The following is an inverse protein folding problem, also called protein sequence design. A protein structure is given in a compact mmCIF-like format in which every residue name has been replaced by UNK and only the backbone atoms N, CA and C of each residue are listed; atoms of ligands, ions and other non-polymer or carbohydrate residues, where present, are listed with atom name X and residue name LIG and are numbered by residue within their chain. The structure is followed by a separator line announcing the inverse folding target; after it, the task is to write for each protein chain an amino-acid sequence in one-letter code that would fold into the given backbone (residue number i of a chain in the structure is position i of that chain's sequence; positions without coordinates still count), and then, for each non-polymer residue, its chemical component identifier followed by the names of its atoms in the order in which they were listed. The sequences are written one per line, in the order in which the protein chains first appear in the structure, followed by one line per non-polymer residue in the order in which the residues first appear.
data_IF_676552507262
#
_entry.id   IF_676552507262
#
_cell.length_a   1.000
_cell.length_b   1.000
_cell.length_c   1.000
_cell.angle_alpha   90.00
_cell.angle_beta   90.00
_cell.angle_gamma   90.00
#
_symmetry.space_group_name_H-M   'P 1'
#
loop_
_entity.id
_entity.type
_entity.pdbx_description
1 polymer ?
#
# COMPACT_ATOMS: atom_id res chain seq x y z
N UNK A 1 -9.44 40.05 -6.16
CA UNK A 1 -10.40 39.49 -5.42
C UNK A 1 -11.47 38.71 -6.13
N UNK A 2 -11.50 37.52 -6.10
CA UNK A 2 -12.95 36.50 -6.69
C UNK A 2 -14.20 37.40 -6.05
N UNK A 3 -15.16 37.38 -6.80
CA UNK A 3 -16.75 37.73 -6.33
C UNK A 3 -17.09 36.61 -5.75
N UNK A 4 -17.97 36.97 -5.04
CA UNK A 4 -18.68 35.63 -4.34
C UNK A 4 -19.26 34.91 -5.26
N UNK A 5 -19.96 35.24 -6.71
CA UNK A 5 -20.26 34.76 -7.67
C UNK A 5 -19.12 33.80 -8.71
N UNK A 6 -18.32 34.65 -8.55
CA UNK A 6 -17.12 33.19 -9.06
C UNK A 6 -16.59 32.50 -8.50
N UNK A 7 -16.40 32.56 -6.79
CA UNK A 7 -16.36 31.49 -5.98
C UNK A 7 -17.56 30.45 -5.99
N UNK A 8 -18.86 30.76 -5.89
CA UNK A 8 -19.85 30.03 -5.81
C UNK A 8 -20.12 29.79 -7.36
N UNK A 9 -19.27 29.78 -8.05
CA UNK A 9 -19.45 29.40 -9.74
C UNK A 9 -20.92 28.69 -9.99
N UNK A 10 -21.49 29.84 -11.04
CA UNK A 10 -22.89 29.07 -12.04
C UNK A 10 -22.94 28.21 -12.66
N UNK A 11 -21.78 27.71 -12.74
CA UNK A 11 -21.25 26.58 -13.75
C UNK A 11 -20.36 25.49 -13.16
N UNK A 12 -20.81 24.09 -13.16
CA UNK A 12 -19.72 22.69 -12.98
C UNK A 12 -19.05 22.88 -13.99
N UNK A 13 -17.53 22.87 -13.84
CA UNK A 13 -17.20 22.73 -15.04
C UNK A 13 -16.99 21.45 -15.98
N UNK A 14 -17.48 21.62 -17.22
CA UNK A 14 -17.83 20.80 -18.19
C UNK A 14 -16.18 19.76 -19.06
N UNK A 15 -15.85 18.89 -19.47
CA UNK A 15 -15.06 18.42 -19.91
C UNK A 15 -15.14 17.41 -20.38
N UNK A 16 -14.46 16.83 -21.18
CA UNK A 16 -14.81 15.22 -22.39
C UNK A 16 -13.95 14.28 -21.57
N UNK A 17 -12.74 14.51 -20.98
CA UNK A 17 -11.60 14.32 -20.79
C UNK A 17 -11.68 14.36 -18.54
N UNK A 18 -11.31 13.61 -18.36
CA UNK A 18 -11.05 13.63 -16.85
C UNK A 18 -9.58 14.45 -16.58
N UNK A 19 -9.68 15.73 -15.90
CA UNK A 19 -8.26 15.79 -15.76
C UNK A 19 -7.48 15.00 -14.26
N UNK A 20 -6.37 15.21 -15.01
CA UNK A 20 -5.06 13.81 -14.36
C UNK A 20 -4.01 14.61 -13.41
N UNK A 21 -4.38 15.69 -13.50
CA UNK A 21 -3.34 16.39 -12.71
C UNK A 21 -3.67 16.95 -11.18
N UNK A 22 -2.70 17.14 -10.88
CA UNK A 22 -3.16 17.49 -9.40
C UNK A 22 -3.72 18.69 -8.65
N UNK A 23 -3.74 19.44 -9.96
CA UNK A 23 -4.14 20.90 -9.77
C UNK A 23 -6.51 20.30 -10.04
N UNK A 24 -7.01 18.98 -10.10
CA UNK A 24 -7.86 18.53 -9.93
C UNK A 24 -8.48 18.34 -8.73
N UNK A 25 -7.40 18.34 -7.97
CA UNK A 25 -7.79 18.10 -6.35
C UNK A 25 -8.96 18.66 -5.76
N UNK A 26 -9.57 18.29 -4.94
CA UNK A 26 -11.26 19.03 -4.34
C UNK A 26 -11.80 19.69 -5.35
N UNK A 27 -11.47 19.16 -6.74
CA UNK A 27 -12.87 19.85 -7.35
C UNK A 27 -13.51 18.77 -7.99
N UNK A 28 -14.84 19.28 -8.57
CA UNK A 28 -16.05 18.81 -9.17
C UNK A 28 -16.13 18.82 -10.69
N UNK A 29 -16.17 18.07 -11.48
CA UNK A 29 -16.58 18.39 -12.38
C UNK A 29 -17.82 17.52 -13.27
N UNK A 30 -18.52 17.62 -14.45
CA UNK A 30 -19.31 17.18 -15.19
C UNK A 30 -18.36 16.80 -16.37
N UNK A 31 -18.30 15.20 -16.43
CA UNK A 31 -17.41 14.85 -17.61
C UNK A 31 -19.02 14.62 -18.51
N UNK A 32 -19.17 14.77 -19.93
CA UNK A 32 -20.09 15.26 -21.07
C UNK A 32 -19.69 13.49 -21.67
N UNK A 33 -18.99 13.26 -21.62
CA UNK A 33 -18.81 11.53 -22.12
C UNK A 33 -18.83 10.68 -21.45
N UNK A 34 -19.11 10.41 -20.07
CA UNK A 34 -19.41 9.34 -19.57
C UNK A 34 -21.02 9.96 -18.90
N UNK A 35 -21.09 10.77 -18.45
CA UNK A 35 -22.59 11.29 -18.49
C UNK A 35 -22.58 11.76 -17.31
N UNK A 36 -21.67 11.84 -16.21
CA UNK A 36 -21.67 11.68 -15.03
C UNK A 36 -20.76 12.90 -14.27
N UNK A 37 -21.44 13.44 -12.94
CA UNK A 37 -20.40 14.24 -11.99
C UNK A 37 -19.56 13.21 -11.74
N UNK A 38 -18.08 13.94 -11.76
CA UNK A 38 -16.87 13.32 -10.89
C UNK A 38 -16.52 14.42 -9.90
N UNK A 39 -15.64 14.13 -9.13
CA UNK A 39 -14.76 14.48 -8.02
C UNK A 39 -13.32 13.67 -8.01
N UNK A 40 -11.87 15.10 -7.85
CA UNK A 40 -11.14 14.92 -7.79
C UNK A 40 -10.92 14.67 -6.50
N UNK A 41 -11.22 12.74 -5.37
CA UNK A 41 -10.52 13.16 -3.77
C UNK A 41 -9.25 12.47 -3.82
N UNK A 42 -8.33 13.08 -2.89
CA UNK A 42 -7.23 12.28 -2.52
C UNK A 42 -7.57 10.88 -2.01
N UNK A 43 -7.74 9.76 -2.64
CA UNK A 43 -7.96 8.59 -1.76
C UNK A 43 -7.07 7.81 -1.90
N UNK A 44 -6.41 7.40 -1.11
CA UNK A 44 -5.46 5.99 -0.76
C UNK A 44 -6.21 4.54 -0.95
N UNK A 45 -6.21 4.57 -2.51
CA UNK A 45 -6.69 3.29 -3.12
C UNK A 45 -5.60 2.31 -2.75
N UNK A 46 -6.30 1.46 -2.48
CA UNK A 46 -5.38 -0.29 -1.70
C UNK A 46 -5.37 -0.28 -3.81
N UNK A 47 -4.35 -0.64 -4.03
CA UNK A 47 -4.02 -1.08 -5.05
C UNK A 47 -2.85 -2.06 -4.80
N UNK A 48 -3.32 -3.69 -5.43
CA UNK A 48 -2.29 -5.10 -5.46
C UNK A 48 -1.23 -4.46 -5.73
N UNK A 49 -0.16 -5.06 -4.86
CA UNK A 49 1.21 -5.60 -4.68
C UNK A 49 1.85 -6.45 -5.48
N UNK A 50 3.09 -6.69 -6.11
CA UNK A 50 3.28 -7.88 -6.66
C UNK A 50 3.02 -9.26 -5.52
N UNK A 51 2.96 -10.22 -5.75
CA UNK A 51 2.91 -11.61 -4.56
C UNK A 51 4.56 -11.59 -4.02
N UNK A 52 4.63 -11.96 -2.93
CA UNK A 52 5.43 -12.73 -2.16
C UNK A 52 6.11 -14.27 -2.85
N UNK A 53 7.36 -14.61 -3.31
CA UNK A 53 7.76 -15.92 -3.58
C UNK A 53 6.98 -16.93 -3.15
N UNK A 54 6.82 -17.16 -1.58
CA UNK A 54 6.33 -17.99 -0.82
C UNK A 54 5.00 -17.51 0.17
N UNK A 55 4.20 -17.46 -0.44
CA UNK A 55 2.78 -17.10 0.47
C UNK A 55 2.53 -17.89 1.67
N UNK A 56 2.55 -17.05 2.15
CA UNK A 56 2.34 -17.24 3.95
C UNK A 56 1.27 -17.11 4.84
N UNK A 57 1.20 -16.86 6.04
CA UNK A 57 0.22 -16.35 7.21
C UNK A 57 0.66 -16.32 8.35
N UNK A 58 0.47 -15.28 9.29
CA UNK A 58 1.17 -14.61 10.76
C UNK A 58 2.66 -14.52 10.41
N UNK A 59 2.89 -13.97 9.78
CA UNK A 59 4.46 -13.13 8.92
C UNK A 59 4.36 -11.83 9.65
N UNK A 60 5.67 -11.62 10.31
CA UNK A 60 5.97 -10.35 10.78
C UNK A 60 5.97 -9.37 9.63
N UNK A 61 5.78 -7.89 9.57
CA UNK A 61 5.59 -7.00 8.70
C UNK A 61 6.30 -5.80 9.52
N UNK A 62 7.11 -4.88 8.36
CA UNK A 62 7.76 -3.63 8.84
C UNK A 62 7.89 -2.70 7.83
N UNK A 63 8.09 -1.48 7.36
CA UNK A 63 8.86 -0.46 6.72
C UNK A 63 7.61 0.16 6.40
N UNK A 64 7.91 0.90 4.92
CA UNK A 64 7.36 1.66 4.10
C UNK A 64 6.63 0.95 2.94
N UNK A 65 5.43 1.55 2.59
CA UNK A 65 5.16 1.44 1.19
C UNK A 65 5.60 0.89 0.33
N UNK A 66 7.02 2.02 -0.17
CA UNK A 66 7.83 1.34 -1.20
C UNK A 66 9.16 0.42 -0.71
N UNK A 67 9.43 -0.11 0.60
CA UNK A 67 10.55 -0.03 1.51
C UNK A 67 9.77 -1.36 2.72
N UNK A 68 9.12 -2.34 2.12
CA UNK A 68 8.70 -3.08 3.15
C UNK A 68 9.53 -4.24 3.25
N UNK A 69 9.28 -5.10 4.50
CA UNK A 69 9.65 -6.19 4.68
C UNK A 69 8.57 -7.21 5.41
N UNK A 70 8.58 -8.49 4.92
CA UNK A 70 8.13 -9.65 6.01
C UNK A 70 8.91 -10.59 5.87
N UNK A 71 8.58 -11.06 7.20
CA UNK A 71 9.79 -11.78 8.12
C UNK A 71 9.11 -13.16 8.40
N UNK A 72 9.62 -13.67 8.03
CA UNK A 72 9.13 -15.74 8.84
C UNK A 72 7.23 -15.66 8.44
N UNK A 73 6.50 -16.45 9.24
CA UNK A 73 5.09 -16.83 9.19
C UNK A 73 5.08 -18.19 8.87
N UNK A 74 4.05 -18.14 8.32
CA UNK A 74 3.76 -20.25 8.51
C UNK A 74 3.02 -20.37 6.91
N UNK A 75 3.20 -21.83 6.50
CA UNK A 75 2.90 -22.32 5.49
C UNK A 75 3.09 -23.93 5.90
N UNK A 76 1.77 -24.44 5.48
CA UNK A 76 1.21 -25.59 6.00
C UNK A 76 2.37 -26.64 4.96
N UNK A 77 3.26 -27.67 5.89
CA UNK A 77 2.85 -27.84 6.89
C UNK A 77 3.33 -27.32 8.46
N UNK A 78 4.32 -26.30 7.88
CA UNK A 78 5.46 -25.49 8.79
C UNK A 78 5.49 -24.40 9.12
N UNK A 79 6.35 -23.72 9.46
CA UNK A 79 6.71 -22.30 10.09
C UNK A 79 8.07 -22.09 8.81
N UNK A 80 8.40 -20.57 8.33
CA UNK A 80 9.21 -20.19 7.60
C UNK A 80 9.98 -19.43 8.48
N UNK A 81 11.66 -19.38 7.67
CA UNK A 81 12.31 -18.33 8.36
C UNK A 81 12.55 -17.06 7.20
N UNK A 82 12.00 -17.50 5.45
CA UNK A 82 12.29 -16.19 5.06
C UNK A 82 11.85 -15.08 4.83
N UNK A 83 13.02 -14.01 4.30
CA UNK A 83 12.76 -12.70 4.62
C UNK A 83 12.73 -12.31 3.13
N UNK A 84 11.44 -11.44 2.93
CA UNK A 84 11.61 -10.94 1.60
C UNK A 84 11.32 -9.26 1.87
N UNK A 85 12.30 -8.90 0.66
CA UNK A 85 11.96 -7.03 1.18
C UNK A 85 11.28 -7.22 -0.52
N UNK A 86 10.32 -5.66 0.08
CA UNK A 86 9.96 -4.76 -1.30
C UNK A 86 10.69 -3.67 -1.42
N UNK A 87 10.93 -3.39 -3.00
CA UNK A 87 11.58 -2.32 -3.49
C UNK A 87 10.37 -1.05 -4.55
N UNK A 88 9.14 -1.62 -3.69
CA UNK A 88 8.06 -0.51 -4.39
C UNK A 88 7.85 -1.03 -5.64
N UNK A 89 7.79 -2.38 -5.79
CA UNK A 89 7.54 -2.63 -7.32
C UNK A 89 7.39 -4.15 -6.97
N UNK A 90 8.15 -5.01 -6.60
CA UNK A 90 8.05 -6.31 -6.28
C UNK A 90 9.38 -7.00 -5.23
N UNK A 91 8.94 -8.12 -4.53
CA UNK A 91 9.54 -8.43 -3.81
C UNK A 91 10.13 -9.47 -3.89
N UNK A 92 11.62 -9.42 -3.08
CA UNK A 92 12.61 -10.35 -2.99
C UNK A 92 13.14 -11.32 -1.97
N UNK A 93 14.00 -11.96 -2.06
CA UNK A 93 14.13 -12.78 -1.23
C UNK A 93 15.63 -12.04 -0.34
N UNK A 94 15.88 -12.12 0.82
CA UNK A 94 17.37 -12.03 1.49
C UNK A 94 17.39 -12.96 2.46
N UNK A 95 18.24 -12.40 3.44
CA UNK A 95 19.30 -13.75 4.07
C UNK A 95 17.73 -13.91 5.45
N UNK A 96 18.28 -15.30 5.09
CA UNK A 96 16.74 -16.20 6.08
C UNK A 96 16.74 -15.13 7.41
N UNK A 97 15.72 -15.12 8.50
CA UNK A 97 15.90 -14.97 10.15
C UNK A 97 16.40 -16.18 10.32
N UNK A 98 16.97 -15.49 11.69
CA UNK A 98 17.84 -17.45 12.21
C UNK A 98 17.10 -18.60 12.40
N UNK A 99 15.70 -18.11 12.91
CA UNK A 99 14.87 -19.50 13.32
C UNK A 99 13.53 -19.60 12.53
N UNK A 100 13.27 -20.74 12.09
CA UNK A 100 11.77 -20.88 11.00
C UNK A 100 10.42 -20.54 12.51
N UNK A 101 9.48 -19.34 12.56
CA UNK A 101 8.63 -19.10 13.22
C UNK A 101 7.15 -18.43 12.70
N UNK A 102 6.51 -17.94 13.28
CA UNK A 102 5.09 -17.21 12.99
C UNK A 102 4.77 -16.40 14.19
N UNK A 103 3.92 -15.42 13.84
CA UNK A 103 3.77 -14.45 14.74
C UNK A 103 4.68 -13.81 15.40
N UNK A 104 5.44 -12.79 14.49
CA UNK A 104 6.53 -12.15 15.49
C UNK A 104 6.25 -10.42 14.79
N UNK A 105 6.56 -9.67 15.60
CA UNK A 105 6.37 -8.40 15.67
C UNK A 105 7.42 -7.36 15.09
N UNK A 106 7.34 -6.88 13.97
CA UNK A 106 8.41 -6.09 13.90
C UNK A 106 8.26 -4.37 13.65
N UNK A 107 9.73 -3.52 13.63
CA UNK A 107 8.94 -2.17 13.73
C UNK A 107 10.94 -1.54 13.32
N UNK A 108 10.62 -0.60 12.75
CA UNK A 108 11.46 0.07 12.15
C UNK A 108 11.82 0.01 10.83
N UNK A 109 12.27 0.51 9.96
CA UNK A 109 12.53 0.33 8.44
C UNK A 109 13.70 -1.03 7.68
N UNK A 110 13.80 -1.05 6.47
CA UNK A 110 14.18 -1.86 5.95
C UNK A 110 15.34 -2.24 5.97
N UNK A 111 16.13 -1.37 6.58
CA UNK A 111 17.54 -1.08 6.90
C UNK A 111 17.96 -0.93 8.40
N UNK A 112 16.86 -0.83 9.08
CA UNK A 112 17.20 -0.82 10.53
C UNK A 112 16.04 -1.20 11.31
N UNK A 113 15.71 -2.34 11.65
CA UNK A 113 14.60 -2.82 12.31
C UNK A 113 14.71 -4.07 13.88
N UNK A 114 13.99 -4.01 14.38
CA UNK A 114 13.69 -5.22 15.38
C UNK A 114 12.63 -5.95 15.16
N UNK A 115 12.76 -6.99 15.04
CA UNK A 115 11.79 -7.94 15.24
C UNK A 115 12.09 -8.58 16.62
N UNK A 116 10.82 -8.96 17.45
CA UNK A 116 10.76 -9.23 18.77
C UNK A 116 9.10 -10.39 18.41
N UNK A 117 9.38 -11.16 19.62
CA UNK A 117 7.98 -12.38 19.75
C UNK A 117 8.26 -13.36 18.49
N UNK A 118 7.02 -13.68 18.46
CA UNK A 118 6.27 -15.42 17.82
C UNK A 118 6.62 -16.11 18.44
N UNK A 119 6.56 -17.69 17.98
CA UNK A 119 6.45 -18.92 18.02
C UNK A 119 7.13 -19.68 17.14
N UNK A 120 8.20 -20.83 17.55
CA UNK A 120 8.96 -21.40 16.87
C UNK A 120 8.48 -22.90 17.02
N UNK A 121 7.36 -23.40 17.65
CA UNK A 121 6.85 -24.54 17.76
C UNK A 121 5.58 -24.65 17.04
N UNK A 122 5.52 -25.73 16.21
CA UNK A 122 4.13 -26.17 14.87
C UNK A 122 3.47 -26.23 16.00
N UNK A 123 2.14 -25.44 16.25
CA UNK A 123 1.33 -25.60 17.00
C UNK A 123 0.10 -26.80 16.82
#
# INVERSE_FOLDING_TARGET
MATYRELHGKAVKTVTTNPSDDAAEGQIWFNSTDNTFKSAVIGAAWSSGGPLSTGRYLSGSLGTQTAGVQIAGSTPPGHLANVEHYNGTGWSEETNYPSAGQAMSGAGTQTASIVAGGSTSPG
#
